data_IF_545051906328
#
_entry.id   IF_545051906328
#
_cell.length_a   1.000
_cell.length_b   1.000
_cell.length_c   1.000
_cell.angle_alpha   90.00
_cell.angle_beta   90.00
_cell.angle_gamma   90.00
#
_symmetry.space_group_name_H-M   'P 1'
#
loop_
_entity.id
_entity.type
_entity.pdbx_description
1 polymer ?
#
# COMPACT_ATOMS: atom_id res chain seq x y z
N UNK A 1 2.13 8.42 -25.61
CA UNK A 1 0.92 8.59 -25.41
C UNK A 1 0.91 9.75 -26.59
N UNK A 2 -0.06 10.28 -27.57
CA UNK A 2 0.17 11.41 -28.10
C UNK A 2 -0.31 12.93 -27.65
N UNK A 3 -0.25 13.97 -27.82
CA UNK A 3 -0.55 15.23 -27.65
C UNK A 3 -2.12 15.29 -27.41
N UNK A 4 -2.88 15.03 -28.47
CA UNK A 4 -4.05 14.88 -28.33
C UNK A 4 -5.42 13.94 -27.12
N UNK A 5 -4.39 12.50 -27.07
CA UNK A 5 -4.46 12.32 -25.97
C UNK A 5 -4.62 12.30 -24.71
N UNK A 6 -3.07 13.30 -24.29
CA UNK A 6 -3.62 13.97 -22.97
C UNK A 6 -4.18 15.06 -22.72
N UNK A 7 -4.68 16.04 -24.02
CA UNK A 7 -5.41 16.69 -23.88
C UNK A 7 -6.57 16.14 -23.44
N UNK A 8 -7.09 15.48 -24.13
CA UNK A 8 -8.45 14.53 -23.99
C UNK A 8 -8.38 14.46 -22.11
N UNK A 9 -7.53 13.55 -21.92
CA UNK A 9 -7.38 13.22 -20.73
C UNK A 9 -7.21 14.33 -19.45
N UNK A 10 -6.73 15.23 -19.51
CA UNK A 10 -6.79 16.28 -18.69
C UNK A 10 -8.09 17.09 -18.80
N UNK A 11 -8.54 17.31 -19.92
CA UNK A 11 -10.27 17.57 -19.84
C UNK A 11 -11.25 16.71 -18.96
N UNK A 12 -10.99 15.70 -19.11
CA UNK A 12 -11.82 14.74 -18.23
C UNK A 12 -11.79 14.25 -16.85
N UNK A 13 -10.51 14.93 -16.51
CA UNK A 13 -10.06 15.22 -14.71
C UNK A 13 -9.69 16.88 -14.47
N UNK A 14 -10.49 17.81 -15.39
CA UNK A 14 -10.88 19.00 -14.53
C UNK A 14 -11.34 19.04 -13.31
N UNK A 15 -10.26 19.81 -12.81
CA UNK A 15 -11.12 19.82 -11.15
C UNK A 15 -10.60 18.55 -10.22
N UNK A 16 -9.69 17.74 -10.75
CA UNK A 16 -9.62 16.82 -10.13
C UNK A 16 -8.38 16.02 -10.10
N UNK A 17 -7.84 14.89 -9.95
CA UNK A 17 -6.57 14.88 -9.88
C UNK A 17 -5.61 13.62 -10.96
N UNK A 18 -4.70 14.12 -12.05
CA UNK A 18 -4.18 12.63 -12.76
C UNK A 18 -3.40 12.10 -11.89
N UNK A 19 -3.27 10.81 -11.51
CA UNK A 19 -2.00 10.35 -11.02
C UNK A 19 -0.94 9.84 -12.01
N UNK A 20 0.10 9.80 -12.40
CA UNK A 20 1.23 9.04 -13.18
C UNK A 20 1.89 8.23 -12.50
N UNK A 21 1.33 6.92 -12.87
CA UNK A 21 2.35 5.50 -12.06
C UNK A 21 3.62 5.49 -12.87
N UNK A 22 4.04 4.29 -12.47
CA UNK A 22 5.80 3.79 -13.09
C UNK A 22 6.44 5.22 -14.02
N UNK A 23 6.68 5.58 -13.51
CA UNK A 23 7.43 7.34 -14.01
C UNK A 23 8.53 6.13 -14.93
N UNK A 24 9.01 5.57 -14.33
CA UNK A 24 10.29 5.36 -15.01
C UNK A 24 10.16 5.10 -16.34
N UNK A 25 9.07 4.38 -16.82
CA UNK A 25 8.56 3.92 -18.10
C UNK A 25 8.08 5.14 -18.92
N UNK A 26 8.43 6.53 -18.48
CA UNK A 26 7.81 7.85 -18.85
C UNK A 26 8.37 7.63 -20.10
N UNK A 27 8.46 8.58 -21.31
CA UNK A 27 9.06 8.84 -22.46
C UNK A 27 8.96 10.26 -22.56
N UNK A 28 10.47 11.04 -23.05
CA UNK A 28 10.76 12.22 -23.17
C UNK A 28 9.55 13.21 -24.32
N UNK A 29 8.81 12.27 -24.68
CA UNK A 29 7.88 13.03 -26.03
C UNK A 29 6.67 13.08 -25.28
N UNK A 30 6.61 12.00 -24.41
CA UNK A 30 5.61 12.39 -23.32
C UNK A 30 5.22 13.01 -22.35
N UNK A 31 6.86 13.34 -21.48
CA UNK A 31 6.95 14.58 -20.74
C UNK A 31 6.65 16.21 -21.47
N UNK A 32 7.26 16.13 -22.52
CA UNK A 32 7.59 17.51 -22.90
C UNK A 32 5.36 17.76 -23.60
N UNK A 33 5.46 16.86 -23.98
CA UNK A 33 3.85 17.17 -24.36
C UNK A 33 2.60 17.43 -23.06
N UNK A 34 3.23 17.23 -21.76
CA UNK A 34 2.86 16.94 -20.49
C UNK A 34 2.99 18.52 -20.11
N UNK A 35 4.57 19.05 -20.05
CA UNK A 35 4.79 20.03 -19.92
C UNK A 35 3.94 21.15 -20.82
N UNK A 36 4.23 21.34 -22.01
CA UNK A 36 3.54 22.27 -23.08
C UNK A 36 1.98 22.25 -22.49
N UNK A 37 0.98 21.23 -22.16
CA UNK A 37 -0.34 21.20 -22.09
C UNK A 37 -0.63 22.08 -20.26
N UNK A 38 0.45 21.71 -19.74
CA UNK A 38 0.43 22.11 -18.00
C UNK A 38 0.93 23.61 -18.35
N UNK A 39 1.21 24.04 -19.06
CA UNK A 39 1.65 25.81 -19.44
C UNK A 39 0.58 26.89 -19.36
N UNK A 40 -0.66 25.49 -19.96
CA UNK A 40 -2.35 26.70 -20.49
C UNK A 40 -3.21 26.57 -18.70
N UNK A 41 -4.07 26.96 -19.03
CA UNK A 41 -4.87 26.82 -18.01
C UNK A 41 -5.53 25.36 -17.82
N UNK A 42 -5.12 24.71 -16.74
CA UNK A 42 -6.05 23.32 -16.37
C UNK A 42 -6.93 22.92 -16.11
N UNK A 43 -7.65 24.16 -15.26
CA UNK A 43 -9.27 24.03 -14.83
C UNK A 43 -8.74 23.59 -13.45
N UNK A 44 -7.47 23.70 -12.97
CA UNK A 44 -7.55 23.05 -11.62
C UNK A 44 -6.99 21.99 -11.47
N UNK A 45 -6.80 20.85 -12.15
CA UNK A 45 -5.66 19.71 -12.31
C UNK A 45 -4.53 19.81 -11.38
N UNK A 46 -4.83 19.06 -10.57
CA UNK A 46 -3.62 18.55 -9.73
C UNK A 46 -3.14 17.27 -10.37
N UNK A 47 -1.45 17.12 -10.81
CA UNK A 47 -0.58 16.19 -11.11
C UNK A 47 0.29 15.62 -10.61
N UNK A 48 0.11 14.59 -10.22
CA UNK A 48 0.75 13.54 -8.91
C UNK A 48 1.73 12.52 -9.71
N UNK A 49 2.80 12.41 -10.06
CA UNK A 49 3.61 11.23 -10.33
C UNK A 49 4.38 10.28 -9.07
N UNK A 50 4.03 9.13 -9.36
CA UNK A 50 4.65 8.12 -8.34
C UNK A 50 5.60 7.16 -8.60
N UNK A 51 6.54 6.69 -8.10
CA UNK A 51 7.53 5.84 -8.47
C UNK A 51 8.94 5.67 -7.68
N UNK A 52 9.40 4.84 -7.84
CA UNK A 52 11.00 4.99 -6.71
C UNK A 52 11.68 6.69 -6.87
N UNK A 53 12.23 7.17 -5.83
CA UNK A 53 12.85 8.36 -5.98
C UNK A 53 14.02 7.99 -7.15
N UNK A 54 14.74 7.36 -7.89
CA UNK A 54 15.25 7.04 -8.76
C UNK A 54 14.78 7.23 -10.31
N UNK A 55 13.65 6.61 -10.35
CA UNK A 55 12.36 6.99 -10.90
C UNK A 55 12.08 8.25 -11.20
N UNK A 56 11.25 8.92 -10.56
CA UNK A 56 10.97 10.29 -10.55
C UNK A 56 12.05 11.62 -10.85
N UNK A 57 13.22 11.26 -10.35
CA UNK A 57 14.56 11.99 -10.37
C UNK A 57 14.61 11.87 -12.15
N UNK A 58 14.94 11.00 -12.81
CA UNK A 58 14.78 10.45 -14.41
C UNK A 58 13.86 10.82 -14.88
N UNK A 59 12.03 10.39 -14.48
CA UNK A 59 11.13 11.48 -15.29
C UNK A 59 11.57 12.80 -15.26
N UNK A 60 11.87 13.73 -14.15
CA UNK A 60 11.60 15.06 -14.31
C UNK A 60 12.93 15.78 -14.85
N UNK A 61 14.42 14.84 -15.03
CA UNK A 61 14.79 15.18 -16.00
C UNK A 61 14.82 14.92 -17.61
N UNK A 62 13.75 14.27 -17.52
CA UNK A 62 13.56 14.04 -19.33
C UNK A 62 13.60 15.64 -19.89
N UNK A 63 12.83 16.69 -19.15
CA UNK A 63 12.27 17.45 -19.72
C UNK A 63 12.53 19.01 -18.87
N UNK A 64 13.22 19.91 -19.40
CA UNK A 64 13.45 21.17 -18.13
C UNK A 64 12.28 21.69 -17.68
N UNK A 65 11.27 21.90 -18.52
CA UNK A 65 9.71 22.39 -18.09
C UNK A 65 9.36 21.57 -18.17
N UNK A 66 9.18 20.25 -18.14
CA UNK A 66 8.43 19.24 -17.65
C UNK A 66 8.79 19.15 -15.73
N UNK A 67 10.22 18.94 -15.55
CA UNK A 67 10.69 19.34 -14.22
C UNK A 67 10.32 20.34 -13.22
N UNK A 68 10.31 21.56 -13.74
CA UNK A 68 10.17 22.78 -13.40
C UNK A 68 8.34 22.92 -13.28
N UNK A 69 7.59 21.85 -13.11
CA UNK A 69 6.31 22.19 -13.22
C UNK A 69 5.61 21.25 -12.07
N UNK A 70 6.52 20.42 -11.40
CA UNK A 70 6.77 19.62 -9.54
C UNK A 70 7.10 20.18 -8.93
N UNK A 71 6.66 21.05 -8.05
CA UNK A 71 7.58 22.03 -7.19
C UNK A 71 7.39 21.36 -5.72
N UNK A 72 6.62 20.26 -5.33
CA UNK A 72 6.14 19.48 -4.10
C UNK A 72 6.84 18.34 -4.22
N UNK A 73 7.80 17.50 -3.22
CA UNK A 73 7.92 15.96 -3.39
C UNK A 73 7.37 15.28 -1.98
N UNK A 74 6.42 14.39 -1.69
CA UNK A 74 6.13 13.43 -0.62
C UNK A 74 7.23 12.44 -0.74
N UNK A 75 8.04 12.06 0.28
CA UNK A 75 8.95 10.39 0.36
C UNK A 75 7.97 9.95 0.96
N UNK A 76 7.78 8.91 0.85
CA UNK A 76 6.80 7.75 1.68
C UNK A 76 8.23 6.90 2.22
N UNK A 77 8.74 6.72 3.50
CA UNK A 77 9.32 6.22 4.16
C UNK A 77 9.42 4.46 3.94
N UNK A 78 10.12 3.57 3.79
CA UNK A 78 9.84 2.12 4.11
C UNK A 78 9.57 2.40 5.57
N UNK A 79 8.97 0.84 5.79
CA UNK A 79 7.81 0.59 6.76
C UNK A 79 9.01 -0.29 7.71
N UNK A 80 9.44 0.10 8.78
CA UNK A 80 10.47 -0.92 9.81
C UNK A 80 8.94 -1.74 10.36
N UNK A 81 9.72 -3.03 11.13
CA UNK A 81 9.16 -4.26 11.44
C UNK A 81 7.89 -3.50 12.63
N UNK A 82 8.10 -2.63 13.46
CA UNK A 82 7.51 -2.16 14.52
C UNK A 82 5.82 -1.83 13.52
N UNK A 83 6.18 -0.85 12.89
CA UNK A 83 4.82 -0.28 12.26
C UNK A 83 4.13 -1.35 10.84
N UNK A 84 5.04 -2.44 10.53
CA UNK A 84 4.46 -3.02 9.70
C UNK A 84 3.47 -4.23 11.34
N UNK A 85 3.59 -4.70 12.43
CA UNK A 85 3.17 -5.29 13.26
C UNK A 85 2.31 -4.43 13.37
N UNK A 86 2.21 -3.29 13.74
CA UNK A 86 1.42 -2.15 14.29
C UNK A 86 0.20 -2.18 13.00
N UNK A 87 0.20 -2.25 11.55
CA UNK A 87 -0.44 -2.35 10.60
C UNK A 87 -1.27 -3.80 10.76
N UNK A 88 -0.59 -5.05 10.93
CA UNK A 88 -1.23 -6.28 11.58
C UNK A 88 -2.58 -6.05 12.15
N UNK A 89 -1.92 -5.60 13.02
CA UNK A 89 -2.81 -5.48 14.29
C UNK A 89 -4.29 -4.69 14.01
N UNK A 90 -3.90 -3.11 13.35
CA UNK A 90 -5.24 -2.56 12.67
C UNK A 90 -5.78 -3.21 11.75
N UNK A 91 -4.99 -4.03 10.73
CA UNK A 91 -5.82 -4.64 10.06
C UNK A 91 -6.74 -5.74 10.35
N UNK A 92 -6.24 -6.15 11.15
CA UNK A 92 -7.01 -7.31 11.79
C UNK A 92 -8.36 -6.96 12.98
N UNK A 93 -7.72 -5.36 13.46
CA UNK A 93 -9.28 -5.17 14.37
C UNK A 93 -10.14 -4.61 13.29
N UNK A 94 -9.94 -4.15 12.12
CA UNK A 94 -10.79 -3.58 11.07
C UNK A 94 -11.96 -5.17 10.67
N UNK A 95 -10.95 -6.10 10.81
CA UNK A 95 -11.85 -7.61 10.27
C UNK A 95 -12.68 -8.66 11.64
N UNK A 96 -12.77 -7.52 12.51
CA UNK A 96 -13.40 -8.08 14.16
C UNK A 96 -12.13 -8.96 14.70
N UNK A 97 -10.96 -8.73 14.34
CA UNK A 97 -10.08 -9.99 15.03
C UNK A 97 -9.26 -9.12 16.12
N UNK A 98 -8.57 -9.55 17.52
CA UNK A 98 -7.96 -9.07 17.75
C UNK A 98 -6.48 -10.33 18.00
N UNK A 99 -5.07 -9.61 17.90
CA UNK A 99 -4.04 -10.38 17.68
C UNK A 99 -3.56 -10.21 19.14
N UNK A 100 -3.24 -11.40 19.83
CA UNK A 100 -2.77 -11.68 20.81
C UNK A 100 -1.22 -10.82 21.14
N UNK A 101 -1.10 -10.67 22.24
CA UNK A 101 0.13 -10.09 23.09
C UNK A 101 1.46 -11.48 22.23
N UNK A 102 0.93 -12.68 23.15
CA UNK A 102 2.14 -13.33 22.73
C UNK A 102 1.91 -13.50 21.37
N UNK A 103 1.15 -13.26 20.61
CA UNK A 103 1.25 -13.81 18.75
C UNK A 103 2.55 -12.50 18.19
N UNK A 104 1.95 -11.66 18.47
CA UNK A 104 2.88 -10.66 18.33
C UNK A 104 4.42 -11.42 17.51
N UNK A 105 4.91 -11.99 19.06
CA UNK A 105 5.99 -13.00 17.96
C UNK A 105 6.04 -13.36 17.07
N UNK A 106 5.15 -13.55 16.42
CA UNK A 106 4.96 -15.20 15.60
C UNK A 106 4.30 -14.28 14.48
N UNK A 107 3.71 -13.29 14.59
CA UNK A 107 3.84 -12.29 13.49
C UNK A 107 5.05 -11.32 13.18
N UNK A 108 5.74 -10.84 14.02
CA UNK A 108 7.31 -10.62 13.84
C UNK A 108 8.07 -11.83 12.72
N UNK A 109 8.09 -12.97 13.39
CA UNK A 109 8.49 -13.91 12.51
C UNK A 109 8.46 -14.42 11.23
N UNK A 110 6.65 -14.31 11.08
CA UNK A 110 6.23 -14.23 9.72
C UNK A 110 6.43 -13.17 8.61
N UNK A 111 6.83 -11.46 9.36
CA UNK A 111 7.07 -10.99 8.56
C UNK A 111 8.87 -10.82 7.97
N UNK A 112 9.30 -11.03 8.92
CA UNK A 112 11.26 -11.52 9.13
C UNK A 112 11.22 -12.80 7.79
N UNK A 113 10.47 -13.98 7.72
CA UNK A 113 10.00 -14.66 6.69
C UNK A 113 10.11 -13.98 5.46
N UNK A 114 9.29 -12.82 5.35
CA UNK A 114 9.25 -12.74 3.59
C UNK A 114 10.08 -11.30 3.43
N UNK A 115 10.76 -10.97 4.12
CA UNK A 115 11.32 -9.93 4.29
C UNK A 115 12.94 -10.19 3.27
N UNK A 116 13.11 -9.03 2.28
CA UNK A 116 13.86 -9.23 1.31
C UNK A 116 14.80 -8.23 1.38
N UNK A 117 16.45 -8.40 0.81
CA UNK A 117 17.35 -7.65 1.04
C UNK A 117 17.08 -6.71 -0.01
N UNK A 118 16.24 -6.57 -1.11
CA UNK A 118 16.41 -6.07 -2.49
C UNK A 118 15.10 -5.45 -2.77
N UNK A 119 14.44 -5.42 -1.79
CA UNK A 119 12.67 -5.17 -1.90
C UNK A 119 12.17 -4.79 -0.59
N UNK A 120 11.45 -3.91 -0.37
CA UNK A 120 10.68 -3.37 1.42
C UNK A 120 9.50 -4.71 0.94
N UNK A 121 9.32 -4.55 2.07
CA UNK A 121 7.83 -5.34 2.71
C UNK A 121 6.57 -4.37 2.28
N UNK A 122 5.67 -5.42 1.41
CA UNK A 122 4.49 -4.11 1.48
C UNK A 122 3.58 -4.72 2.04
N UNK A 123 2.52 -3.68 2.01
CA UNK A 123 1.48 -3.66 3.49
C UNK A 123 0.57 -4.87 2.81
N UNK A 124 0.30 -4.71 1.64
CA UNK A 124 -0.30 -6.05 0.88
C UNK A 124 0.51 -7.79 1.48
N UNK A 125 1.66 -7.94 1.54
CA UNK A 125 2.18 -8.83 2.26
C UNK A 125 1.74 -8.79 3.32
N UNK A 126 1.83 -7.90 4.08
CA UNK A 126 0.85 -8.15 5.70
C UNK A 126 -0.48 -9.01 6.04
N UNK A 127 -1.33 -7.95 5.05
CA UNK A 127 -2.37 -8.69 4.59
C UNK A 127 -2.42 -9.83 4.59
N UNK A 128 -1.74 -10.12 3.86
CA UNK A 128 -1.76 -11.94 3.57
C UNK A 128 -1.15 -12.71 4.62
N UNK A 129 -0.77 -12.42 5.61
CA UNK A 129 -0.26 -13.16 7.00
C UNK A 129 -1.59 -12.96 7.57
N UNK A 130 -2.17 -12.03 8.03
CA UNK A 130 -3.20 -11.61 8.87
C UNK A 130 -4.40 -12.90 8.10
N UNK A 131 -4.69 -12.91 6.99
CA UNK A 131 -6.13 -13.20 6.59
C UNK A 131 -5.22 -14.39 6.40
N UNK A 132 -4.52 -15.57 6.71
CA UNK A 132 -3.85 -16.93 6.39
C UNK A 132 -4.46 -16.95 7.65
N UNK A 133 -3.73 -16.56 8.86
CA UNK A 133 -4.20 -16.66 10.53
C UNK A 133 -5.60 -16.92 10.71
N UNK A 134 -6.68 -15.66 10.00
CA UNK A 134 -7.54 -15.91 10.03
C UNK A 134 -8.49 -17.31 9.20
N UNK A 135 -7.72 -17.18 8.69
CA UNK A 135 -8.61 -18.95 7.62
C UNK A 135 -7.83 -20.17 8.62
N UNK A 136 -7.33 -19.96 8.77
CA UNK A 136 -6.11 -21.09 9.87
C UNK A 136 -7.29 -21.00 11.47
N UNK A 137 -7.68 -20.14 11.84
CA UNK A 137 -8.57 -20.18 13.13
C UNK A 137 -9.76 -20.86 12.76
N UNK A 138 -10.38 -20.29 11.10
CA UNK A 138 -11.57 -20.62 11.08
C UNK A 138 -11.50 -22.41 10.84
N UNK A 139 -11.10 -22.60 10.11
CA UNK A 139 -10.46 -24.59 9.36
C UNK A 139 -10.26 -24.72 11.44
N UNK A 140 -9.63 -24.73 12.42
CA UNK A 140 -9.68 -25.02 13.76
C UNK A 140 -10.89 -24.76 14.12
N UNK A 141 -11.59 -23.92 14.11
CA UNK A 141 -13.18 -23.90 14.90
C UNK A 141 -14.19 -25.21 13.99
N UNK A 142 -14.18 -25.16 12.66
CA UNK A 142 -14.96 -25.96 12.70
C UNK A 142 -14.36 -27.79 12.97
N UNK A 143 -12.81 -27.90 13.24
CA UNK A 143 -12.69 -29.20 13.90
C UNK A 143 -13.12 -28.71 15.56
N UNK A 144 -13.15 -27.68 16.55
CA UNK A 144 -13.38 -27.73 17.97
C UNK A 144 -15.37 -27.49 18.23
N UNK A 145 -15.94 -27.86 17.58
CA UNK A 145 -17.44 -27.55 17.58
C UNK A 145 -17.82 -28.30 18.55
N UNK A 146 -16.77 -29.51 18.86
CA UNK A 146 -16.85 -30.73 20.00
C UNK A 146 -16.24 -30.17 21.32
N UNK A 147 -15.48 -29.16 20.77
CA UNK A 147 -14.50 -28.31 22.21
C UNK A 147 -15.00 -26.86 22.50
N UNK A 148 -16.34 -26.03 22.27
CA UNK A 148 -17.11 -25.13 22.74
C UNK A 148 -17.25 -25.49 23.54
N UNK A 149 -16.68 -25.93 25.28
CA UNK A 149 -17.34 -26.03 26.45
C UNK A 149 -16.23 -24.83 27.79
N UNK A 150 -14.59 -24.83 27.24
CA UNK A 150 -13.91 -24.57 28.03
C UNK A 150 -12.96 -23.00 27.77
N UNK A 151 -12.95 -22.37 26.47
CA UNK A 151 -12.22 -21.04 26.29
C UNK A 151 -12.78 -20.25 25.46
N UNK A 152 -13.70 -18.89 25.57
CA UNK A 152 -14.01 -17.99 24.60
C UNK A 152 -12.90 -17.47 24.21
N UNK A 153 -12.69 -17.42 23.26
CA UNK A 153 -11.47 -16.87 21.89
C UNK A 153 -12.21 -15.35 22.14
N UNK A 154 -13.07 -15.11 22.32
CA UNK A 154 -13.81 -13.60 22.76
C UNK A 154 -12.81 -12.16 23.63
N UNK A 155 -12.59 -11.70 23.06
CA UNK A 155 -12.26 -10.20 24.47
C UNK A 155 -13.43 -9.71 24.68
N UNK A 156 -13.24 -8.86 25.69
CA UNK A 156 -14.42 -7.90 26.38
C UNK A 156 -15.35 -6.85 24.75
N UNK A 157 -14.93 -6.69 23.52
CA UNK A 157 -14.74 -6.20 22.82
C UNK A 157 -15.85 -7.04 21.74
N UNK A 158 -16.16 -8.08 22.20
CA UNK A 158 -16.76 -9.16 21.30
C UNK A 158 -15.71 -9.67 19.76
N UNK A 159 -14.26 -9.44 19.84
CA UNK A 159 -13.23 -9.76 18.72
C UNK A 159 -12.91 -11.26 19.07
N UNK A 160 -12.32 -11.95 17.88
CA UNK A 160 -12.05 -13.10 18.22
C UNK A 160 -10.52 -12.90 18.37
N UNK A 161 -9.67 -14.14 19.28
CA UNK A 161 -8.65 -13.67 19.45
C UNK A 161 -7.77 -14.70 18.93
N UNK A 162 -6.72 -13.77 17.78
CA UNK A 162 -5.83 -14.45 16.83
C UNK A 162 -5.00 -14.84 17.52
N UNK A 163 -4.25 -16.25 17.85
CA UNK A 163 -3.00 -16.62 18.93
C UNK A 163 -2.17 -16.94 17.84
N UNK A 164 -0.71 -17.19 18.32
CA UNK A 164 0.36 -17.73 17.91
C UNK A 164 0.41 -18.68 16.93
N UNK A 165 -0.40 -19.56 17.26
CA UNK A 165 -0.80 -20.92 16.77
C UNK A 165 -1.42 -20.73 15.44
N UNK A 166 -2.47 -19.39 15.56
CA UNK A 166 -3.02 -19.19 14.28
C UNK A 166 -1.68 -18.53 12.85
N UNK A 167 -0.94 -17.89 13.43
CA UNK A 167 0.39 -18.17 12.60
C UNK A 167 1.46 -18.52 12.04
N UNK A 168 1.31 -19.89 12.18
CA UNK A 168 2.16 -20.98 11.94
C UNK A 168 1.88 -21.90 10.81
#
# INVERSE_FOLDING_TARGET
MNKKDIKKLLKKVSGGCLIIEDVGALERKTAVALSLLLEHDTSGVLVIMEGSAADVKKALALDDGFGKKFTESITVPIFNNDELVTFAKCYANELGYEIDELAVLAVYNCISNIQRLDQATRLEEIKEIVDEAIRTEGRIGMRKFFRILTASRYNDDEQIILTEKDFQ
#
